data_IF_280008493000
#
_entry.id   IF_280008493000
#
_cell.length_a   1.000
_cell.length_b   1.000
_cell.length_c   1.000
_cell.angle_alpha   90.00
_cell.angle_beta   90.00
_cell.angle_gamma   90.00
#
_symmetry.space_group_name_H-M   'P 1'
#
loop_
_entity.id
_entity.type
_entity.pdbx_description
1 polymer ?
#
# COMPACT_ATOMS: atom_id res chain seq x y z
N UNK A 1 -58.90 -40.17 -28.05
CA UNK A 1 -58.77 -39.05 -27.02
C UNK A 1 -57.46 -39.14 -26.42
N UNK A 2 -56.28 -38.74 -27.58
CA UNK A 2 -54.10 -38.78 -27.07
C UNK A 2 -54.34 -37.46 -26.25
N UNK A 3 -53.68 -37.59 -25.01
CA UNK A 3 -52.95 -36.68 -24.30
C UNK A 3 -51.22 -36.43 -25.11
N UNK A 4 -51.06 -35.77 -24.99
CA UNK A 4 -49.48 -36.12 -24.96
C UNK A 4 -48.95 -34.99 -24.45
N UNK A 5 -48.20 -35.51 -22.94
CA UNK A 5 -47.67 -35.23 -22.19
C UNK A 5 -46.37 -34.40 -23.10
N UNK A 6 -45.90 -33.02 -23.10
CA UNK A 6 -44.54 -32.50 -23.14
C UNK A 6 -43.95 -32.18 -22.36
N UNK A 7 -42.84 -33.05 -21.73
CA UNK A 7 -42.05 -32.57 -20.44
C UNK A 7 -41.14 -31.50 -21.26
N UNK A 8 -41.11 -30.29 -21.00
CA UNK A 8 -40.32 -29.14 -20.76
C UNK A 8 -39.06 -29.40 -19.65
N UNK A 9 -37.61 -29.70 -20.16
CA UNK A 9 -36.81 -29.78 -19.22
C UNK A 9 -36.51 -28.68 -19.16
N UNK A 10 -36.50 -28.24 -17.90
CA UNK A 10 -35.22 -26.62 -17.60
C UNK A 10 -34.44 -27.03 -17.22
N UNK A 11 -33.07 -26.70 -18.38
CA UNK A 11 -31.84 -26.53 -18.08
C UNK A 11 -31.62 -25.72 -16.87
N UNK A 12 -31.26 -25.74 -15.88
CA UNK A 12 -30.82 -24.91 -15.14
C UNK A 12 -29.53 -24.61 -14.86
N UNK A 13 -28.89 -24.36 -15.55
CA UNK A 13 -27.28 -23.57 -16.24
C UNK A 13 -26.87 -22.89 -14.84
N UNK A 14 -26.05 -23.18 -13.92
CA UNK A 14 -26.04 -23.10 -12.45
C UNK A 14 -24.79 -22.07 -13.26
N UNK A 15 -24.42 -21.02 -13.39
CA UNK A 15 -22.83 -20.46 -13.34
C UNK A 15 -22.36 -20.19 -11.91
N UNK A 16 -21.28 -20.52 -12.25
CA UNK A 16 -20.07 -20.72 -10.94
C UNK A 16 -19.42 -19.01 -10.91
N UNK A 17 -19.91 -18.09 -10.35
CA UNK A 17 -19.09 -16.66 -10.52
C UNK A 17 -17.98 -17.05 -9.19
N UNK A 18 -16.70 -17.34 -10.31
CA UNK A 18 -15.54 -17.31 -9.65
C UNK A 18 -15.03 -15.63 -9.48
N UNK A 19 -15.05 -16.06 -7.78
CA UNK A 19 -14.53 -14.53 -7.35
C UNK A 19 -13.56 -13.81 -7.92
N UNK A 20 -13.08 -12.65 -8.09
CA UNK A 20 -12.13 -11.80 -8.74
C UNK A 20 -11.12 -12.46 -7.92
N UNK A 21 -10.02 -12.77 -9.04
CA UNK A 21 -8.47 -13.12 -8.15
C UNK A 21 -8.29 -11.64 -8.06
N UNK A 22 -7.99 -11.30 -6.91
CA UNK A 22 -7.12 -10.01 -6.30
C UNK A 22 -5.50 -10.70 -6.44
N UNK A 23 -5.14 -10.11 -7.47
CA UNK A 23 -3.88 -9.84 -8.07
C UNK A 23 -3.03 -9.47 -6.92
N UNK A 24 -2.32 -10.16 -6.07
CA UNK A 24 -1.49 -9.75 -4.51
C UNK A 24 -0.45 -9.44 -5.58
N UNK A 25 0.03 -8.11 -5.39
CA UNK A 25 1.04 -7.78 -6.06
C UNK A 25 2.47 -8.14 -5.17
N UNK A 26 2.69 -8.76 -5.67
CA UNK A 26 4.48 -10.04 -4.98
C UNK A 26 5.34 -8.43 -4.74
N UNK A 27 5.82 -8.23 -3.50
CA UNK A 27 6.48 -7.46 -3.12
C UNK A 27 7.73 -8.08 -3.72
N UNK A 28 9.00 -6.72 -3.87
CA UNK A 28 10.48 -7.02 -4.32
C UNK A 28 11.13 -7.55 -2.92
N UNK A 29 11.99 -8.60 -3.51
CA UNK A 29 12.33 -9.10 -2.38
C UNK A 29 13.36 -8.39 -1.34
N UNK A 30 13.92 -7.20 -1.88
CA UNK A 30 14.76 -6.21 -1.19
C UNK A 30 13.91 -5.80 0.37
N UNK A 31 12.79 -5.72 -0.36
CA UNK A 31 11.80 -5.32 1.04
C UNK A 31 10.69 -5.59 1.35
N UNK A 32 10.84 -7.44 1.61
CA UNK A 32 10.06 -8.59 2.09
C UNK A 32 10.29 -8.34 3.56
N UNK A 33 9.48 -8.49 4.14
CA UNK A 33 9.50 -8.55 5.64
C UNK A 33 10.15 -9.91 6.10
N UNK A 34 10.88 -9.99 7.22
CA UNK A 34 11.80 -11.53 7.31
C UNK A 34 10.88 -11.92 8.02
N UNK A 35 11.65 -13.47 8.22
CA UNK A 35 10.31 -14.57 8.83
C UNK A 35 9.71 -13.82 10.25
N UNK A 36 9.61 -14.60 11.01
CA UNK A 36 8.98 -14.47 12.28
C UNK A 36 8.11 -13.19 12.56
N UNK A 37 7.70 -12.36 11.70
CA UNK A 37 7.18 -11.12 11.54
C UNK A 37 5.28 -11.31 10.91
N UNK A 38 4.71 -10.23 12.00
CA UNK A 38 3.35 -10.76 11.22
C UNK A 38 2.30 -9.09 11.39
N UNK A 39 1.76 -9.22 10.35
CA UNK A 39 1.06 -7.39 9.92
C UNK A 39 0.22 -7.29 11.83
N UNK A 40 0.34 -6.11 11.81
CA UNK A 40 -0.38 -6.02 13.00
C UNK A 40 -1.25 -4.78 12.88
N UNK A 41 -0.88 -3.92 12.01
CA UNK A 41 -1.82 -2.80 11.40
C UNK A 41 -1.62 -2.73 9.94
N UNK A 42 -2.35 -2.40 9.21
CA UNK A 42 -2.58 -2.08 7.94
C UNK A 42 -2.74 -0.67 7.73
N UNK A 43 -2.32 0.36 6.67
CA UNK A 43 -3.20 1.63 7.10
C UNK A 43 -3.02 1.94 5.43
N UNK A 44 -3.93 3.10 5.06
CA UNK A 44 -3.67 3.94 3.67
C UNK A 44 -2.92 5.12 3.94
N UNK A 45 -1.89 5.75 3.81
CA UNK A 45 -1.20 7.32 4.04
C UNK A 45 -2.07 7.82 2.85
N UNK A 46 -2.91 9.36 3.30
CA UNK A 46 -2.96 10.23 2.16
C UNK A 46 -2.51 11.37 2.52
N UNK A 47 -1.84 12.01 1.81
CA UNK A 47 -0.92 13.03 2.58
C UNK A 47 -0.12 13.67 1.27
N UNK A 48 1.03 14.23 1.31
CA UNK A 48 2.30 14.26 0.85
C UNK A 48 3.42 14.46 1.51
N UNK A 49 4.44 14.36 0.20
CA UNK A 49 6.31 13.46 0.61
C UNK A 49 6.93 14.96 0.37
N UNK A 50 7.57 16.24 1.12
CA UNK A 50 8.11 17.11 0.77
C UNK A 50 9.62 17.09 0.37
N UNK A 51 10.00 17.49 -0.70
CA UNK A 51 11.39 17.26 -1.61
C UNK A 51 11.55 19.02 -1.57
N UNK A 52 12.90 19.48 -1.16
CA UNK A 52 13.42 20.53 -1.34
C UNK A 52 14.97 20.61 -2.85
N UNK A 53 14.68 21.19 -3.61
CA UNK A 53 15.93 21.11 -4.38
C UNK A 53 17.10 21.45 -3.81
N UNK A 54 18.49 20.70 -3.64
CA UNK A 54 19.38 21.33 -2.67
C UNK A 54 20.23 21.61 -3.57
N UNK A 55 21.92 21.93 -3.30
CA UNK A 55 23.01 21.64 -3.87
C UNK A 55 23.73 20.47 -3.54
N UNK A 56 24.30 20.04 -4.61
CA UNK A 56 24.71 18.31 -4.20
C UNK A 56 26.05 18.62 -3.71
N UNK A 57 26.26 17.68 -2.83
CA UNK A 57 27.55 17.92 -1.80
C UNK A 57 28.82 17.54 -2.56
N UNK A 58 29.62 18.29 -2.57
CA UNK A 58 30.64 17.91 -3.33
C UNK A 58 30.94 17.83 -5.29
N UNK A 59 29.70 18.39 -5.45
CA UNK A 59 29.25 18.34 -7.03
C UNK A 59 29.18 20.15 -6.95
N UNK A 60 29.77 20.78 -7.26
CA UNK A 60 29.32 22.31 -8.04
C UNK A 60 29.02 22.51 -9.12
N UNK A 61 27.75 23.08 -8.65
CA UNK A 61 26.56 23.57 -9.95
C UNK A 61 26.11 22.23 -10.40
N UNK A 62 25.63 21.24 -9.63
CA UNK A 62 24.94 20.20 -9.59
C UNK A 62 24.00 20.63 -8.38
N UNK A 63 22.49 20.03 -8.37
CA UNK A 63 21.54 19.71 -7.69
C UNK A 63 20.84 18.63 -7.73
N UNK A 64 20.48 18.60 -6.35
CA UNK A 64 19.33 17.20 -6.07
C UNK A 64 17.79 17.10 -5.05
N UNK A 65 17.21 16.55 -5.32
CA UNK A 65 16.06 16.58 -4.53
C UNK A 65 16.08 15.54 -3.34
N UNK A 66 16.13 16.43 -2.39
CA UNK A 66 16.80 16.44 -0.63
C UNK A 66 15.26 15.84 -0.46
N UNK A 67 14.88 14.53 0.52
CA UNK A 67 13.77 14.30 1.30
C UNK A 67 13.60 15.61 2.39
N UNK A 68 12.51 16.25 2.83
CA UNK A 68 12.45 16.56 3.90
C UNK A 68 11.63 16.42 4.63
N UNK A 69 10.53 16.06 4.32
CA UNK A 69 9.41 14.96 5.43
C UNK A 69 8.26 14.53 4.73
N UNK A 70 7.39 13.36 4.97
CA UNK A 70 5.81 13.09 4.67
C UNK A 70 4.95 14.09 5.54
N UNK A 71 4.08 14.21 5.68
CA UNK A 71 2.76 14.81 6.37
C UNK A 71 1.44 14.14 5.91
N UNK A 72 1.00 13.20 6.55
CA UNK A 72 -0.34 12.46 5.88
C UNK A 72 -1.01 11.84 6.67
N UNK A 73 -2.42 11.67 6.75
CA UNK A 73 -3.31 10.99 7.64
C UNK A 73 -3.43 9.12 7.33
N UNK A 74 -3.39 8.36 8.20
CA UNK A 74 -3.42 7.18 7.81
C UNK A 74 -4.92 6.66 7.97
N UNK A 75 -5.27 5.89 7.10
CA UNK A 75 -6.30 5.27 7.16
C UNK A 75 -6.91 3.72 7.14
N UNK A 76 -7.65 3.26 7.99
CA UNK A 76 -7.88 2.27 7.94
C UNK A 76 -8.78 2.01 6.31
N UNK A 77 -8.31 0.24 6.00
CA UNK A 77 -8.96 -0.18 4.59
C UNK A 77 -10.59 0.41 4.39
N UNK A 78 -11.37 0.47 5.25
CA UNK A 78 -12.30 1.45 5.20
C UNK A 78 -12.75 3.16 4.95
N UNK A 79 -11.34 3.29 4.71
CA UNK A 79 -11.24 4.63 4.95
C UNK A 79 -11.28 5.90 5.92
N UNK A 80 -11.65 4.91 7.45
CA UNK A 80 -11.47 5.48 8.54
C UNK A 80 -10.13 6.18 9.15
N UNK A 81 -9.93 7.26 9.40
CA UNK A 81 -8.65 7.79 9.89
C UNK A 81 -8.17 6.91 11.55
N UNK A 82 -6.98 6.66 11.23
CA UNK A 82 -6.62 5.67 12.42
C UNK A 82 -5.94 6.34 13.39
N UNK A 83 -4.41 7.04 12.32
CA UNK A 83 -3.48 7.88 12.66
C UNK A 83 -3.42 9.00 12.00
N UNK A 84 -2.19 9.20 12.00
CA UNK A 84 -1.01 10.06 11.27
C UNK A 84 0.30 9.83 10.85
N UNK A 85 1.17 10.21 9.90
CA UNK A 85 2.47 9.92 9.25
C UNK A 85 3.18 11.02 9.23
N UNK A 86 4.32 11.46 9.93
CA UNK A 86 5.03 13.19 9.98
C UNK A 86 6.35 12.69 9.81
N UNK A 87 7.09 13.72 10.04
CA UNK A 87 8.61 13.44 10.25
C UNK A 87 9.55 14.58 9.71
N UNK A 88 10.79 14.57 9.91
CA UNK A 88 11.86 13.59 10.69
C UNK A 88 11.75 13.45 11.74
N UNK A 89 11.85 12.20 12.64
CA UNK A 89 12.23 11.59 12.13
C UNK A 89 11.47 10.45 11.64
N UNK A 90 11.02 9.44 10.59
CA UNK A 90 9.67 9.13 9.99
C UNK A 90 8.97 8.28 11.30
N UNK A 91 7.62 8.93 11.74
CA UNK A 91 6.92 8.47 12.12
C UNK A 91 5.65 8.26 12.44
N UNK A 92 5.30 7.53 12.72
CA UNK A 92 3.57 6.74 12.54
C UNK A 92 3.47 6.84 13.83
N UNK A 93 1.71 6.97 14.20
CA UNK A 93 1.02 7.52 15.67
C UNK A 93 -0.02 7.14 15.54
N UNK A 94 -0.95 6.27 16.32
CA UNK A 94 -2.23 6.02 16.03
C UNK A 94 -3.15 7.12 16.98
N UNK A 95 -4.20 6.85 17.04
CA UNK A 95 -5.09 8.08 18.09
C UNK A 95 -5.34 7.89 19.59
N UNK A 96 -4.72 6.70 19.79
CA UNK A 96 -4.27 7.11 21.30
C UNK A 96 -3.20 7.01 21.99
N UNK A 97 -2.36 7.38 20.55
CA UNK A 97 -1.32 8.22 21.22
C UNK A 97 0.23 7.58 20.61
N UNK A 98 0.07 6.33 20.58
CA UNK A 98 1.27 5.08 20.26
C UNK A 98 1.81 5.64 19.11
N UNK A 99 3.51 5.57 19.19
CA UNK A 99 4.34 5.63 18.31
C UNK A 99 5.26 4.70 17.46
N UNK A 100 5.45 4.57 16.65
CA UNK A 100 6.73 3.84 16.06
C UNK A 100 7.18 4.59 15.18
N UNK A 101 8.81 4.88 15.04
CA UNK A 101 9.65 5.33 14.35
C UNK A 101 10.66 4.54 13.75
N UNK A 102 10.84 4.41 12.22
CA UNK A 102 11.35 4.02 11.42
C UNK A 102 12.21 4.73 10.94
N UNK A 103 13.66 3.81 10.51
CA UNK A 103 14.71 3.69 9.87
C UNK A 103 14.86 2.94 8.75
N UNK A 104 15.27 3.82 6.96
CA UNK A 104 14.98 2.86 6.58
C UNK A 104 16.05 1.88 5.89
N UNK A 105 15.79 0.77 6.41
CA UNK A 105 16.29 -0.97 5.93
C UNK A 105 16.93 -1.01 4.43
N UNK A 106 16.06 -0.65 3.21
CA UNK A 106 16.20 -1.32 2.19
C UNK A 106 15.01 -0.36 1.54
N UNK A 107 15.60 -0.37 0.15
CA UNK A 107 14.35 0.29 -1.15
C UNK A 107 14.44 -0.49 -2.58
N UNK A 108 13.06 -0.89 -2.49
CA UNK A 108 13.07 -1.30 -4.18
C UNK A 108 11.79 -0.57 -5.04
N UNK A 109 12.19 -0.35 -6.19
CA UNK A 109 11.31 0.11 -6.95
C UNK A 109 10.20 0.09 -7.23
N UNK A 110 9.24 1.09 -6.99
CA UNK A 110 8.08 0.81 -7.90
C UNK A 110 7.43 1.15 -9.20
N UNK A 111 6.03 1.58 -9.61
CA UNK A 111 5.73 1.53 -10.92
C UNK A 111 6.35 2.99 -11.48
N UNK A 112 6.55 3.34 -12.71
CA UNK A 112 6.74 4.84 -13.06
C UNK A 112 5.83 5.99 -12.90
N UNK A 113 6.46 6.55 -11.78
CA UNK A 113 5.80 7.76 -10.81
C UNK A 113 5.23 7.51 -9.39
N UNK A 114 5.94 6.27 -8.94
CA UNK A 114 5.28 5.88 -7.77
C UNK A 114 6.37 6.25 -6.70
N UNK A 115 6.01 5.98 -5.53
CA UNK A 115 6.56 6.18 -4.38
C UNK A 115 7.79 4.71 -4.59
N UNK A 116 8.94 4.53 -4.24
CA UNK A 116 9.20 3.07 -3.67
C UNK A 116 9.20 2.44 -3.01
N UNK A 117 9.11 1.40 -2.79
CA UNK A 117 9.12 0.31 -1.87
C UNK A 117 10.02 0.73 -0.53
N UNK A 118 9.65 0.45 0.36
CA UNK A 118 10.39 0.76 1.59
C UNK A 118 10.72 -0.19 2.32
N UNK A 119 11.41 -0.63 3.59
CA UNK A 119 11.32 -1.73 4.51
C UNK A 119 11.93 -0.61 5.39
N UNK A 120 10.92 -0.44 6.85
CA UNK A 120 11.90 0.42 7.72
C UNK A 120 12.02 -0.18 8.81
#
# INVERSE_FOLDING_TARGET
>A
MNFKYSACLFACSLALALPPAHAQTTLPEAVKVPDGHRVLLETVGVGEITYECRDKANTPGQTEWTFVGPKAVLNDRGGKQVGDYFGPPATWQTKDGSKVTGTQLAVAPADKGAIPYQLV
#
